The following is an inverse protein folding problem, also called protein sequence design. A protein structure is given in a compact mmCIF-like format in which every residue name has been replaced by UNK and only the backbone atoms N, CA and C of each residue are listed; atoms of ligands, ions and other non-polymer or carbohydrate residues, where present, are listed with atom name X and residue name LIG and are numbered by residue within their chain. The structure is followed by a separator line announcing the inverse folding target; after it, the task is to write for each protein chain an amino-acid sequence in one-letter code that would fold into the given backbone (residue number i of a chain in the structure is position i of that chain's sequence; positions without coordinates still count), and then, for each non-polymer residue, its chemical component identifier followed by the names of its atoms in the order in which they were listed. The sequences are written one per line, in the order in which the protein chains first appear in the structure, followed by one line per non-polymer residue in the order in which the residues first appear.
data_IF_046349927501
#
_entry.id   IF_046349927501
#
_cell.length_a   1.000
_cell.length_b   1.000
_cell.length_c   1.000
_cell.angle_alpha   90.00
_cell.angle_beta   90.00
_cell.angle_gamma   90.00
#
_symmetry.space_group_name_H-M   'P 1'
#
loop_
_entity.id
_entity.type
_entity.pdbx_description
1 polymer ?
#
# COMPACT_ATOMS: atom_id res chain seq x y z
N UNK A 1 2.22 -25.19 2.18
CA UNK A 1 1.07 -25.62 1.55
C UNK A 1 0.51 -24.46 0.36
N UNK A 2 0.17 -24.75 -0.28
CA UNK A 2 -0.24 -23.54 -1.21
C UNK A 2 -1.69 -22.91 -1.04
N UNK A 3 -2.45 -23.29 0.04
CA UNK A 3 -3.67 -22.14 0.52
C UNK A 3 -2.64 -21.58 1.30
N UNK A 4 -1.70 -21.09 2.27
CA UNK A 4 -1.23 -20.21 3.37
C UNK A 4 -0.30 -19.57 2.12
N UNK A 5 0.30 -19.70 0.98
CA UNK A 5 0.69 -18.65 0.11
C UNK A 5 -0.19 -17.65 -1.06
N UNK A 6 -1.21 -18.28 -1.30
CA UNK A 6 -2.60 -17.67 -1.76
C UNK A 6 -3.27 -16.37 -1.10
N UNK A 7 -2.99 -16.74 0.17
CA UNK A 7 -3.89 -15.98 1.95
C UNK A 7 -2.28 -15.02 1.68
N UNK A 8 -1.16 -15.23 1.39
CA UNK A 8 -0.07 -14.30 1.68
C UNK A 8 0.32 -13.40 0.89
N UNK A 9 -0.48 -13.62 -0.19
CA UNK A 9 0.43 -13.10 -1.58
C UNK A 9 0.19 -11.85 -1.43
N UNK A 10 1.27 -10.76 -1.53
CA UNK A 10 0.74 -9.39 -1.44
C UNK A 10 0.47 -9.04 -2.99
N UNK A 11 -0.66 -8.15 -2.44
CA UNK A 11 -1.51 -7.85 -3.93
C UNK A 11 -0.72 -6.93 -4.64
N UNK A 12 -0.44 -7.51 -6.14
CA UNK A 12 0.45 -6.49 -7.13
C UNK A 12 -0.23 -5.52 -7.06
N UNK A 13 1.22 -4.50 -6.48
CA UNK A 13 0.85 -2.57 -6.32
C UNK A 13 0.71 -1.95 -7.96
N UNK A 14 -0.72 -1.69 -7.70
CA UNK A 14 -1.48 -0.43 -9.27
C UNK A 14 -0.94 0.39 -8.72
N UNK A 15 -1.16 1.27 -9.87
CA UNK A 15 -0.94 2.84 -9.64
C UNK A 15 -1.97 3.36 -9.69
N UNK A 16 -2.21 4.30 -7.70
CA UNK A 16 -2.97 4.99 -8.17
C UNK A 16 -3.84 5.98 -8.89
N UNK A 17 -2.65 6.77 -9.63
CA UNK A 17 -3.43 7.78 -10.86
C UNK A 17 -4.51 7.50 -11.90
N UNK A 18 -3.91 5.98 -12.13
CA UNK A 18 -4.41 5.06 -13.65
C UNK A 18 -4.74 3.52 -13.66
N UNK A 19 -4.75 3.12 -12.29
CA UNK A 19 -4.96 1.73 -11.81
C UNK A 19 -4.40 0.40 -12.97
N UNK A 20 -3.06 1.01 -13.35
CA UNK A 20 -2.06 -0.22 -14.36
C UNK A 20 -0.82 -0.30 -13.24
N UNK A 21 -1.26 -2.31 -13.52
CA UNK A 21 -0.28 -2.77 -12.50
C UNK A 21 1.50 -2.15 -12.54
N UNK A 22 1.51 -1.74 -11.43
CA UNK A 22 3.29 -1.72 -11.24
C UNK A 22 4.13 -2.51 -10.71
N UNK A 23 5.46 -3.12 -11.57
CA UNK A 23 6.69 -3.45 -10.86
C UNK A 23 7.49 -2.37 -10.10
N UNK A 24 7.08 -2.58 -8.96
CA UNK A 24 6.89 -1.89 -7.56
C UNK A 24 8.20 -0.70 -6.86
N UNK A 25 9.31 -0.82 -8.81
CA UNK A 25 10.55 -0.36 -8.23
C UNK A 25 10.83 1.14 -8.85
N UNK A 26 9.87 1.82 -9.92
CA UNK A 26 9.61 2.61 -10.49
C UNK A 26 9.37 4.06 -9.87
N UNK A 27 9.95 5.13 -9.66
CA UNK A 27 9.54 6.21 -9.14
C UNK A 27 8.03 7.35 -9.30
N UNK A 28 8.27 7.21 -11.05
CA UNK A 28 7.38 7.40 -11.64
C UNK A 28 6.45 6.18 -12.37
N UNK A 29 4.72 6.03 -12.64
CA UNK A 29 4.38 5.06 -13.46
C UNK A 29 4.70 5.19 -14.85
N UNK A 30 5.34 4.14 -15.62
CA UNK A 30 5.35 4.39 -16.71
C UNK A 30 4.30 4.59 -17.92
N UNK A 31 3.43 4.27 -17.29
CA UNK A 31 2.10 4.47 -18.58
C UNK A 31 1.53 5.61 -18.46
N UNK A 32 1.47 6.24 -16.84
CA UNK A 32 0.89 7.84 -16.90
C UNK A 32 1.51 8.75 -16.22
N UNK A 33 2.94 8.66 -16.19
CA UNK A 33 3.86 9.43 -15.05
C UNK A 33 3.58 9.56 -13.99
N UNK A 34 2.65 9.08 -13.11
CA UNK A 34 2.10 9.65 -11.55
C UNK A 34 3.44 9.08 -10.71
N UNK A 35 3.76 10.32 -10.25
CA UNK A 35 4.75 9.71 -8.86
C UNK A 35 4.17 8.51 -7.72
N UNK A 36 4.84 7.44 -8.06
CA UNK A 36 3.89 6.22 -7.17
C UNK A 36 4.71 6.20 -5.98
N UNK A 37 5.66 6.66 -5.48
CA UNK A 37 6.15 6.36 -3.80
C UNK A 37 5.70 7.93 -3.09
N UNK A 38 5.44 7.60 -2.41
CA UNK A 38 4.77 8.86 -0.63
C UNK A 38 6.03 9.78 -0.89
N UNK A 39 5.81 10.55 -0.85
CA UNK A 39 6.56 11.76 -0.26
C UNK A 39 6.39 12.56 0.75
N UNK A 40 7.21 13.30 1.94
CA UNK A 40 6.81 13.96 2.41
C UNK A 40 6.10 15.14 2.43
N UNK A 41 4.92 15.56 2.79
CA UNK A 41 4.30 16.70 2.55
C UNK A 41 5.19 17.60 2.79
N UNK A 42 5.63 17.73 3.95
CA UNK A 42 6.36 18.56 4.77
C UNK A 42 8.04 18.67 4.38
N UNK A 43 8.85 18.28 4.09
CA UNK A 43 10.21 18.44 3.42
C UNK A 43 10.86 17.36 2.06
N UNK A 44 9.58 16.83 1.67
CA UNK A 44 9.55 16.17 0.32
C UNK A 44 10.82 14.59 0.11
N UNK A 45 11.12 14.60 1.39
CA UNK A 45 11.48 13.56 1.60
C UNK A 45 10.73 11.79 1.02
N UNK A 46 11.58 11.03 0.37
CA UNK A 46 10.97 10.30 -0.31
C UNK A 46 10.52 9.12 0.70
N UNK A 47 9.11 8.39 0.97
CA UNK A 47 8.99 7.74 2.02
C UNK A 47 8.71 6.11 1.03
N UNK A 48 9.24 5.24 2.34
CA UNK A 48 8.76 4.25 2.01
C UNK A 48 7.26 3.57 2.25
N UNK A 49 7.01 2.07 2.17
CA UNK A 49 5.46 1.54 2.26
C UNK A 49 5.31 1.06 3.15
N UNK A 50 6.18 1.27 4.45
CA UNK A 50 5.73 1.06 5.65
C UNK A 50 6.45 1.97 6.54
N UNK A 51 6.70 3.11 6.35
CA UNK A 51 7.19 3.97 7.33
C UNK A 51 5.93 5.02 8.34
N UNK A 52 5.85 4.73 8.95
CA UNK A 52 5.03 5.45 9.87
C UNK A 52 5.41 6.84 10.24
N UNK A 53 6.77 7.65 9.99
CA UNK A 53 7.24 8.71 10.38
C UNK A 53 8.14 9.09 9.29
N UNK A 54 8.74 10.44 9.24
CA UNK A 54 9.49 10.92 7.47
C UNK A 54 10.85 11.13 8.80
N UNK A 55 12.32 10.17 8.52
CA UNK A 55 13.00 9.95 9.15
C UNK A 55 13.55 11.29 9.21
N UNK A 56 13.66 12.49 8.19
CA UNK A 56 13.96 13.60 7.86
C UNK A 56 13.48 14.90 9.16
N UNK A 57 12.24 14.80 9.22
CA UNK A 57 11.86 15.97 9.66
C UNK A 57 10.44 15.54 10.86
N UNK A 58 10.35 14.07 10.83
CA UNK A 58 9.34 13.35 12.13
C UNK A 58 7.80 13.94 11.61
N UNK A 59 7.56 14.10 10.21
CA UNK A 59 6.29 13.65 10.12
C UNK A 59 5.91 12.85 10.21
N UNK A 60 4.33 12.43 10.67
CA UNK A 60 3.69 11.04 10.64
C UNK A 60 3.27 10.98 8.82
N UNK A 61 2.89 9.49 9.00
CA UNK A 61 2.86 9.29 7.33
C UNK A 61 1.74 8.27 7.72
N UNK A 62 0.21 8.55 6.68
CA UNK A 62 -0.54 7.96 6.82
C UNK A 62 -0.16 6.97 5.64
N UNK A 63 0.39 5.56 6.33
CA UNK A 63 0.75 4.79 5.60
C UNK A 63 -0.54 3.89 5.55
N UNK A 64 -1.26 4.06 4.54
CA UNK A 64 -2.36 3.10 3.78
C UNK A 64 -1.88 1.41 3.94
N UNK A 65 -2.23 1.22 5.17
CA UNK A 65 -1.56 -0.58 6.00
C UNK A 65 -2.59 -1.11 5.02
N UNK A 66 -2.35 -2.15 3.87
CA UNK A 66 -3.37 -2.76 2.94
C UNK A 66 -4.26 -3.20 4.05
N UNK A 67 -5.48 -2.72 4.34
CA UNK A 67 -6.73 -3.17 5.34
C UNK A 67 -6.67 -4.98 5.03
N UNK A 68 -5.98 -5.44 5.53
CA UNK A 68 -5.96 -6.82 5.89
C UNK A 68 -7.70 -7.29 6.20
N UNK A 69 -8.34 -7.60 5.24
CA UNK A 69 -9.58 -7.60 5.67
C UNK A 69 -10.20 -7.97 6.79
N UNK A 70 -10.83 -7.30 7.76
CA UNK A 70 -11.35 -7.44 9.32
C UNK A 70 -12.46 -8.63 8.32
N UNK A 71 -12.21 -9.89 8.45
CA UNK A 71 -13.55 -11.17 8.21
C UNK A 71 -13.50 -10.66 9.01
N UNK A 72 -15.07 -10.46 9.91
CA UNK A 72 -15.62 -10.69 10.81
C UNK A 72 -16.48 -12.22 10.71
N UNK A 73 -15.91 -13.05 10.51
CA UNK A 73 -16.42 -14.26 10.70
C UNK A 73 -17.53 -14.38 11.72
N UNK A 74 -18.45 -14.34 11.85
CA UNK A 74 -19.45 -13.87 12.64
C UNK A 74 -20.92 -14.33 12.72
N UNK A 75 -20.73 -16.07 12.69
CA UNK A 75 -21.79 -16.58 12.29
C UNK A 75 -23.19 -16.85 12.88
N UNK A 76 -24.00 -16.49 12.73
CA UNK A 76 -25.72 -17.01 13.87
C UNK A 76 -26.56 -16.54 12.45
N UNK A 77 -26.94 -17.53 12.07
CA UNK A 77 -28.61 -17.60 11.70
C UNK A 77 -29.45 -17.71 12.88
N UNK A 78 -30.33 -17.24 12.66
CA UNK A 78 -31.86 -17.81 13.30
C UNK A 78 -32.37 -16.86 14.26
N UNK A 79 -33.95 -16.79 14.75
CA UNK A 79 -34.99 -17.52 14.48
C UNK A 79 -35.68 -17.65 13.02
#
# INVERSE_FOLDING_TARGET
GLIIYILTRPENPACKSCGEPLTTKHIYCPYCGAENKQMCHSCRTILEKNWLACPTCGQKIESERPEALVIVDGLDNNP
#
